data_IF_713658728679
#
_entry.id   IF_713658728679
#
_cell.length_a   1.000
_cell.length_b   1.000
_cell.length_c   1.000
_cell.angle_alpha   90.00
_cell.angle_beta   90.00
_cell.angle_gamma   90.00
#
_symmetry.space_group_name_H-M   'P 1'
#
loop_
_entity.id
_entity.type
_entity.pdbx_description
1 polymer ?
#
# COMPACT_ATOMS: atom_id res chain seq x y z
N UNK A 1 11.76 -18.26 -0.24
CA UNK A 1 12.28 -17.20 1.20
C UNK A 1 11.29 -17.57 2.24
N UNK A 2 11.49 -18.15 3.21
CA UNK A 2 10.41 -17.96 4.05
C UNK A 2 10.74 -16.92 5.32
N UNK A 3 8.82 -16.53 5.74
CA UNK A 3 8.89 -15.54 6.07
C UNK A 3 9.26 -15.84 7.38
N UNK A 4 10.09 -15.22 8.70
CA UNK A 4 10.79 -15.89 9.39
C UNK A 4 10.61 -14.79 10.75
N UNK A 5 9.76 -14.88 11.90
CA UNK A 5 9.76 -13.98 12.64
C UNK A 5 10.62 -14.54 13.96
N UNK A 6 11.32 -13.79 15.39
CA UNK A 6 11.88 -13.74 16.07
C UNK A 6 10.88 -14.08 17.50
N UNK A 7 11.03 -15.61 17.93
CA UNK A 7 10.22 -15.74 19.06
C UNK A 7 11.18 -15.63 20.55
N UNK A 8 10.62 -14.63 20.70
CA UNK A 8 11.38 -13.99 22.25
C UNK A 8 11.50 -15.01 23.31
N UNK A 9 10.38 -15.83 23.66
CA UNK A 9 10.34 -17.12 24.48
C UNK A 9 11.16 -17.93 24.30
N UNK A 10 11.35 -18.63 23.24
CA UNK A 10 12.47 -20.06 23.19
C UNK A 10 13.49 -19.41 22.32
N UNK A 11 14.12 -18.15 21.91
CA UNK A 11 14.92 -17.56 21.57
C UNK A 11 15.88 -18.38 19.81
N UNK A 12 14.25 -18.48 19.19
CA UNK A 12 14.79 -19.02 17.60
C UNK A 12 13.86 -17.94 16.53
N UNK A 13 14.24 -18.33 15.69
CA UNK A 13 13.56 -17.62 14.57
C UNK A 13 12.41 -19.07 14.00
N UNK A 14 11.13 -18.76 13.93
CA UNK A 14 10.01 -19.37 13.64
C UNK A 14 9.73 -19.13 12.39
N UNK A 15 9.28 -20.13 11.33
CA UNK A 15 7.90 -19.64 10.27
C UNK A 15 7.14 -18.87 10.82
N UNK A 16 6.54 -18.00 9.70
CA UNK A 16 5.31 -17.22 10.26
C UNK A 16 4.79 -17.09 8.64
N UNK A 17 2.86 -17.65 8.80
CA UNK A 17 2.43 -17.79 7.73
C UNK A 17 0.96 -17.20 7.45
N UNK A 18 1.03 -15.39 8.62
CA UNK A 18 0.59 -14.39 8.14
C UNK A 18 1.34 -13.20 7.82
N UNK A 19 0.50 -12.33 6.76
CA UNK A 19 1.24 -10.81 6.83
C UNK A 19 2.08 -10.87 7.90
N UNK A 20 2.92 -9.73 7.72
CA UNK A 20 3.46 -8.92 9.30
C UNK A 20 2.36 -8.33 9.69
N UNK A 21 2.01 -8.08 10.70
CA UNK A 21 1.48 -7.16 11.53
C UNK A 21 0.45 -6.29 10.89
N UNK A 22 2.45 -5.19 10.71
CA UNK A 22 2.07 -3.73 9.66
C UNK A 22 1.19 -3.80 8.64
N UNK A 23 1.57 -5.27 7.92
CA UNK A 23 0.88 -5.55 6.77
C UNK A 23 -0.88 -5.53 6.43
N UNK A 24 -0.82 -6.21 7.81
CA UNK A 24 -2.48 -6.66 7.97
C UNK A 24 -3.35 -5.59 9.04
N UNK A 25 -2.66 -4.46 9.27
CA UNK A 25 -3.72 -3.71 9.73
C UNK A 25 -3.88 -2.78 8.39
N UNK A 26 -2.83 -2.41 7.29
CA UNK A 26 -2.95 -1.70 6.43
C UNK A 26 -4.20 -2.58 5.76
N UNK A 27 -4.09 -4.01 5.17
CA UNK A 27 -5.05 -4.82 4.40
C UNK A 27 -6.52 -4.54 5.17
N UNK A 28 -6.51 -4.45 6.55
CA UNK A 28 -8.12 -4.33 6.98
C UNK A 28 -8.09 -3.02 6.95
N UNK A 29 -7.48 -1.75 6.87
CA UNK A 29 -7.79 -0.39 6.61
C UNK A 29 -8.03 -0.35 5.01
N UNK A 30 -7.45 -0.91 4.20
CA UNK A 30 -8.18 -0.73 2.68
C UNK A 30 -9.36 -1.22 2.45
N UNK A 31 -9.84 -2.59 3.48
CA UNK A 31 -11.38 -3.02 3.13
C UNK A 31 -11.90 -1.92 3.88
N UNK A 32 -11.89 -1.59 5.09
CA UNK A 32 -12.33 -0.70 5.62
C UNK A 32 -13.27 0.57 5.40
N UNK A 33 -11.74 1.33 5.11
CA UNK A 33 -11.71 2.82 4.51
C UNK A 33 -11.91 2.70 3.06
N UNK A 34 -12.90 1.64 2.33
CA UNK A 34 -12.27 2.10 0.75
C UNK A 34 -11.15 2.15 0.02
N UNK A 35 -10.11 1.55 0.95
CA UNK A 35 -8.96 2.06 -0.09
C UNK A 35 -8.00 1.77 -0.99
N UNK A 36 -7.60 2.31 -2.10
CA UNK A 36 -7.36 1.65 -3.13
C UNK A 36 -6.10 0.76 -2.76
N UNK A 37 -5.89 -0.06 -2.95
CA UNK A 37 -4.56 -1.46 -3.01
C UNK A 37 -3.09 -0.13 -3.36
N UNK A 38 -2.89 0.61 -4.01
CA UNK A 38 -2.04 1.38 -4.41
C UNK A 38 -1.35 1.97 -3.02
N UNK A 39 -2.33 2.31 -2.04
CA UNK A 39 -2.02 2.34 -0.55
C UNK A 39 -1.03 1.47 0.25
N UNK A 40 -0.90 0.28 0.15
CA UNK A 40 -0.67 -1.09 0.95
C UNK A 40 0.90 -0.46 0.40
N UNK A 41 1.83 -0.64 1.80
CA UNK A 41 3.29 0.36 1.53
C UNK A 41 3.46 1.26 2.07
N UNK A 42 2.55 2.22 1.90
CA UNK A 42 2.22 3.50 2.31
C UNK A 42 2.03 4.04 3.47
N UNK A 43 1.66 3.17 4.53
CA UNK A 43 1.45 3.23 5.74
C UNK A 43 0.12 4.11 5.92
N UNK A 44 -0.96 4.30 5.04
CA UNK A 44 -1.60 5.41 4.99
C UNK A 44 -1.07 7.01 5.92
N UNK A 45 0.40 7.39 5.23
CA UNK A 45 1.34 8.22 6.04
C UNK A 45 0.56 9.47 5.27
N UNK A 46 0.97 10.55 5.73
CA UNK A 46 0.69 11.76 5.35
C UNK A 46 -0.73 11.95 4.15
N UNK A 47 -1.57 12.16 6.00
CA UNK A 47 -3.07 12.45 4.97
C UNK A 47 -4.31 11.78 4.03
N UNK A 48 -3.25 10.38 3.17
CA UNK A 48 -4.07 9.94 2.63
C UNK A 48 -5.29 10.02 2.16
N UNK A 49 -6.08 9.47 2.99
CA UNK A 49 -7.61 9.65 3.66
C UNK A 49 -7.95 11.31 3.06
N UNK A 50 -7.52 12.06 3.17
CA UNK A 50 -7.52 13.37 2.47
C UNK A 50 -6.91 14.21 1.25
N UNK A 51 -6.14 13.72 0.91
CA UNK A 51 -5.40 14.41 -0.34
C UNK A 51 -5.02 13.12 -0.97
N UNK A 52 -5.87 12.09 -0.52
CA UNK A 52 -5.67 11.03 -1.87
C UNK A 52 -4.13 10.82 -2.25
N UNK A 53 -3.95 9.20 -2.77
CA UNK A 53 -2.83 8.48 -2.90
C UNK A 53 -1.87 9.26 -3.40
N UNK A 54 -0.67 9.42 -3.15
CA UNK A 54 0.33 9.84 -3.93
C UNK A 54 0.63 9.36 -5.15
N UNK A 55 0.49 7.84 -5.19
CA UNK A 55 1.11 7.22 -6.36
C UNK A 55 -0.07 7.25 -7.30
N UNK A 56 -1.24 7.16 -7.12
CA UNK A 56 -2.33 7.85 -8.01
C UNK A 56 -2.44 8.73 -8.10
N UNK A 57 -2.59 9.81 -7.49
CA UNK A 57 -2.22 11.63 -8.23
C UNK A 57 -1.32 11.52 -9.18
N UNK A 58 -0.14 10.49 -8.80
CA UNK A 58 1.32 10.80 -10.12
C UNK A 58 0.34 10.15 -11.63
N UNK A 59 -0.21 9.37 -11.30
CA UNK A 59 -0.44 8.47 -12.48
C UNK A 59 -1.55 9.44 -13.26
N UNK A 60 -2.50 9.70 -12.54
CA UNK A 60 -3.88 10.79 -12.94
C UNK A 60 -3.38 11.94 -13.20
N UNK A 61 -2.03 12.55 -12.51
CA UNK A 61 -1.14 13.55 -13.86
C UNK A 61 -0.46 13.27 -15.07
N UNK A 62 0.06 12.07 -14.85
CA UNK A 62 0.48 11.52 -16.41
C UNK A 62 -0.45 11.14 -17.42
N UNK A 63 -1.26 10.45 -17.40
CA UNK A 63 -2.26 10.11 -18.00
C UNK A 63 -3.09 11.40 -18.50
N UNK A 64 -3.23 12.21 -17.93
CA UNK A 64 -3.68 13.57 -18.08
C UNK A 64 -3.35 14.73 -19.65
N UNK A 65 -1.56 14.31 -19.24
CA UNK A 65 -0.62 15.32 -19.89
C UNK A 65 -0.36 13.96 -21.30
N UNK A 66 -0.58 12.65 -20.79
CA UNK A 66 -0.63 12.06 -21.78
C UNK A 66 -1.79 11.97 -23.12
N UNK A 67 -3.19 11.93 -22.22
CA UNK A 67 -4.53 12.39 -23.18
C UNK A 67 -4.42 13.37 -23.57
N UNK A 68 -3.85 14.87 -23.35
CA UNK A 68 -4.16 16.25 -24.37
C UNK A 68 -2.93 16.06 -25.18
N UNK A 69 -1.93 15.18 -25.45
CA UNK A 69 -1.06 14.51 -26.70
C UNK A 69 -1.78 13.83 -27.99
N UNK A 70 -3.08 13.49 -27.97
CA UNK A 70 -3.53 12.69 -28.72
C UNK A 70 -4.83 13.19 -29.14
N UNK A 71 -5.26 14.30 -28.76
CA UNK A 71 -6.63 15.20 -29.38
C UNK A 71 -5.95 16.22 -30.46
N UNK A 72 -4.83 15.96 -31.05
CA UNK A 72 -4.55 17.19 -32.33
C UNK A 72 -4.89 15.81 -33.19
N UNK A 73 -5.93 16.02 -33.88
CA UNK A 73 -6.39 15.13 -35.48
C UNK A 73 -7.37 15.78 -35.64
#
# INVERSE_FOLDING_TARGET
MKNLTYDNENARCVPYDSPPPGLTAQLHRLVTEERPGACVGCGFEHNCRRDGCAVLRKVSRIVAATGKRGTTS
#
